data_IF_895827382107
#
_entry.id   IF_895827382107
#
_cell.length_a   1.000
_cell.length_b   1.000
_cell.length_c   1.000
_cell.angle_alpha   90.00
_cell.angle_beta   90.00
_cell.angle_gamma   90.00
#
_symmetry.space_group_name_H-M   'P 1'
#
loop_
_entity.id
_entity.type
_entity.pdbx_description
1 polymer ?
#
# COMPACT_ATOMS: atom_id res chain seq x y z
N UNK A 1 13.38 33.81 17.33
CA UNK A 1 12.36 32.42 17.00
C UNK A 1 11.35 32.56 16.87
N UNK A 2 10.39 32.24 16.25
CA UNK A 2 8.81 32.54 16.21
C UNK A 2 8.17 31.37 16.52
N UNK A 3 6.87 31.21 16.70
CA UNK A 3 6.33 29.45 17.33
C UNK A 3 4.52 29.75 16.90
N UNK A 4 4.08 29.34 16.57
CA UNK A 4 2.87 28.77 16.04
C UNK A 4 3.10 28.72 14.54
N UNK A 5 1.13 28.96 13.93
CA UNK A 5 1.20 28.50 12.79
C UNK A 5 1.77 29.47 11.76
N UNK A 6 2.11 28.92 10.30
CA UNK A 6 2.66 29.46 8.86
C UNK A 6 1.70 30.50 8.53
N UNK A 7 2.16 31.76 8.42
CA UNK A 7 1.15 32.92 7.63
C UNK A 7 1.60 32.30 6.11
N UNK A 8 0.44 33.48 5.67
CA UNK A 8 0.31 33.11 3.92
C UNK A 8 1.54 33.70 3.12
N UNK A 9 2.55 34.70 3.80
CA UNK A 9 3.74 35.31 3.55
C UNK A 9 4.59 34.01 3.56
N UNK A 10 5.10 33.86 4.98
CA UNK A 10 5.64 32.51 5.27
C UNK A 10 5.86 31.32 4.05
N UNK A 11 4.17 31.40 3.98
CA UNK A 11 3.66 29.72 3.11
C UNK A 11 4.73 30.04 1.62
N UNK A 12 4.65 31.27 0.92
CA UNK A 12 4.73 31.92 -0.32
C UNK A 12 6.38 31.81 -0.27
N UNK A 13 7.35 32.29 1.00
CA UNK A 13 8.56 32.30 1.27
C UNK A 13 8.51 30.91 0.53
N UNK A 14 8.28 29.95 1.25
CA UNK A 14 8.82 28.32 1.77
C UNK A 14 8.68 27.84 0.05
N UNK A 15 7.17 27.93 -0.37
CA UNK A 15 7.09 27.57 -1.59
C UNK A 15 8.08 27.99 -3.00
N UNK A 16 8.34 29.28 -2.69
CA UNK A 16 8.97 29.71 -3.74
C UNK A 16 10.97 29.46 -3.59
N UNK A 17 11.04 29.41 -2.36
CA UNK A 17 12.58 29.17 -2.41
C UNK A 17 13.19 27.22 -1.96
N UNK A 18 12.08 26.46 -2.00
CA UNK A 18 12.39 24.88 -1.13
C UNK A 18 13.06 24.29 -2.48
N UNK A 19 13.24 24.89 -4.07
CA UNK A 19 13.87 24.16 -5.28
C UNK A 19 15.42 24.83 -5.23
N UNK A 20 15.82 26.22 -4.21
CA UNK A 20 16.84 26.55 -4.52
C UNK A 20 17.39 26.97 -2.75
N UNK A 21 17.31 26.43 -2.01
CA UNK A 21 17.20 26.70 -0.62
C UNK A 21 17.18 25.55 0.83
N UNK A 22 18.08 24.76 1.33
CA UNK A 22 18.00 24.28 1.96
C UNK A 22 17.10 24.62 3.65
N UNK A 23 16.61 23.32 3.83
CA UNK A 23 15.38 23.14 5.28
C UNK A 23 15.59 24.27 6.08
N UNK A 24 17.11 24.09 6.08
CA UNK A 24 17.94 25.04 7.28
C UNK A 24 17.96 26.24 7.01
N UNK A 25 18.25 27.08 6.17
CA UNK A 25 18.62 28.30 5.60
C UNK A 25 17.19 28.90 5.25
N UNK A 26 16.02 28.26 5.18
CA UNK A 26 14.63 28.75 4.69
C UNK A 26 14.41 29.01 6.31
N UNK A 27 14.57 27.81 6.92
CA UNK A 27 13.92 28.33 8.53
C UNK A 27 14.88 29.43 9.25
N UNK A 28 16.06 29.35 8.98
CA UNK A 28 16.88 30.71 9.24
C UNK A 28 16.67 31.90 8.66
N UNK A 29 15.81 31.92 7.77
CA UNK A 29 15.74 33.35 6.93
C UNK A 29 14.00 33.77 7.72
N UNK A 30 13.50 32.95 7.77
CA UNK A 30 12.19 32.82 8.39
C UNK A 30 12.29 33.45 9.73
N UNK A 31 13.39 32.85 10.42
CA UNK A 31 13.46 32.95 12.53
C UNK A 31 12.71 31.86 12.71
N UNK A 32 12.59 30.45 12.49
CA UNK A 32 11.59 29.75 12.38
C UNK A 32 12.49 28.35 13.40
N UNK A 33 11.93 27.49 13.62
CA UNK A 33 12.92 26.04 13.58
C UNK A 33 12.44 25.33 12.98
N UNK A 34 14.01 24.81 12.51
CA UNK A 34 13.79 23.93 11.44
C UNK A 34 12.80 22.69 11.25
N UNK A 35 12.56 21.94 12.55
CA UNK A 35 11.77 21.09 12.64
C UNK A 35 10.17 21.53 12.18
N UNK A 36 9.89 22.85 12.71
CA UNK A 36 8.52 23.42 12.20
C UNK A 36 8.74 23.66 10.79
N UNK A 37 9.57 24.37 10.18
CA UNK A 37 9.87 24.28 8.79
C UNK A 37 9.44 23.41 7.74
N UNK A 38 10.44 21.97 8.24
CA UNK A 38 10.53 20.98 7.90
C UNK A 38 9.43 20.21 7.71
N UNK A 39 8.20 20.15 8.82
CA UNK A 39 7.14 19.76 9.31
C UNK A 39 5.91 20.13 7.74
N UNK A 40 6.22 21.58 7.66
CA UNK A 40 5.61 22.36 6.83
C UNK A 40 5.72 22.46 5.44
N UNK A 41 6.52 22.07 5.06
CA UNK A 41 7.45 21.60 3.89
C UNK A 41 6.64 20.14 3.49
N UNK A 42 6.99 19.13 4.15
CA UNK A 42 6.12 17.71 4.16
C UNK A 42 5.06 17.54 4.03
N UNK A 43 4.28 18.31 4.78
CA UNK A 43 2.63 18.32 4.99
C UNK A 43 1.90 18.75 4.02
N UNK A 44 2.18 20.17 3.59
CA UNK A 44 1.79 20.97 2.77
C UNK A 44 2.71 21.14 1.27
N UNK A 45 3.65 21.04 0.96
CA UNK A 45 4.33 21.21 -0.45
C UNK A 45 4.35 19.56 -0.98
N UNK A 46 4.70 18.14 0.24
CA UNK A 46 4.77 17.32 -0.35
C UNK A 46 6.42 16.84 -1.06
N UNK A 47 7.12 17.65 -0.15
CA UNK A 47 8.55 17.86 -0.68
C UNK A 47 10.11 17.25 -0.25
N UNK A 48 10.97 16.32 -0.02
CA UNK A 48 11.43 15.89 0.54
C UNK A 48 11.07 14.70 1.83
N UNK A 49 10.60 14.36 1.09
CA UNK A 49 9.39 12.77 1.79
C UNK A 49 10.64 12.05 1.69
N UNK A 50 10.40 11.26 2.52
CA UNK A 50 10.88 9.67 2.95
C UNK A 50 9.71 8.81 2.05
N UNK A 51 10.01 7.75 1.37
CA UNK A 51 8.91 6.75 0.30
C UNK A 51 7.88 6.19 1.54
N UNK A 52 8.21 6.48 3.12
CA UNK A 52 6.73 5.84 3.71
C UNK A 52 6.13 7.34 4.02
N UNK A 53 7.07 8.43 4.42
CA UNK A 53 6.08 9.33 4.23
C UNK A 53 5.18 10.34 3.20
N UNK A 54 5.93 9.73 1.80
CA UNK A 54 5.45 9.72 0.89
C UNK A 54 4.09 9.32 0.30
N UNK A 55 4.00 7.72 0.81
CA UNK A 55 2.98 6.61 0.85
C UNK A 55 1.86 7.26 2.17
N UNK A 56 2.33 8.03 2.97
CA UNK A 56 1.46 8.38 4.06
C UNK A 56 0.61 9.22 3.60
N UNK A 57 1.20 10.63 2.79
CA UNK A 57 0.55 11.73 2.39
C UNK A 57 -0.77 11.58 1.07
N UNK A 58 -0.33 10.31 0.47
CA UNK A 58 -0.87 9.94 -0.51
C UNK A 58 -2.18 9.32 0.36
N UNK A 59 -2.31 8.71 1.72
CA UNK A 59 -3.66 8.16 1.74
C UNK A 59 -4.17 9.16 2.28
N UNK A 60 -4.09 9.90 2.57
CA UNK A 60 -4.79 10.85 3.38
C UNK A 60 -5.65 12.23 2.31
N UNK A 61 -5.22 11.98 0.87
CA UNK A 61 -5.69 12.13 -0.26
C UNK A 61 -7.18 11.80 -0.40
N UNK A 62 -6.69 9.83 -0.62
CA UNK A 62 -8.16 9.22 -0.76
C UNK A 62 -9.18 9.76 -0.45
N UNK A 63 -10.28 9.09 -1.12
CA UNK A 63 -11.89 9.38 -0.33
C UNK A 63 -12.51 9.21 0.50
N UNK A 64 -12.00 7.72 1.38
CA UNK A 64 -12.38 6.99 2.44
C UNK A 64 -11.38 7.56 3.86
N UNK A 65 -10.63 8.84 3.13
CA UNK A 65 -10.02 8.81 4.50
C UNK A 65 -10.61 9.72 5.90
N UNK A 66 -11.60 10.54 4.72
CA UNK A 66 -12.38 11.26 5.93
C UNK A 66 -13.52 10.05 6.73
N UNK A 67 -13.54 9.04 6.13
CA UNK A 67 -14.15 7.70 6.88
C UNK A 67 -13.38 7.46 8.02
N UNK A 68 -12.21 7.78 7.63
CA UNK A 68 -11.31 6.25 8.70
C UNK A 68 -11.36 7.59 9.82
N UNK A 69 -10.96 9.26 9.68
CA UNK A 69 -11.24 10.35 10.40
C UNK A 69 -12.36 10.08 11.06
N UNK A 70 -13.16 9.46 11.20
CA UNK A 70 -14.65 9.48 11.62
C UNK A 70 -14.67 7.90 12.67
N UNK A 71 -13.84 7.36 11.99
CA UNK A 71 -13.43 6.15 13.18
C UNK A 71 -13.01 5.59 14.02
N UNK A 72 -11.81 6.32 14.14
CA UNK A 72 -10.50 6.19 14.67
C UNK A 72 -10.14 7.46 15.55
N UNK A 73 -8.98 7.10 16.74
CA UNK A 73 -8.45 8.35 17.50
C UNK A 73 -7.51 8.60 16.76
N UNK A 74 -7.02 9.68 17.11
CA UNK A 74 -5.94 10.54 16.63
C UNK A 74 -4.59 9.61 16.40
N UNK A 75 -4.08 8.59 17.86
CA UNK A 75 -3.27 8.14 18.05
C UNK A 75 -3.63 7.02 17.27
N UNK A 76 -4.41 6.14 16.59
CA UNK A 76 -4.98 4.96 16.29
C UNK A 76 -4.78 5.70 14.59
N UNK A 77 -4.83 6.39 14.04
CA UNK A 77 -4.36 7.37 12.72
C UNK A 77 -3.09 7.49 12.44
N UNK A 78 -2.39 7.72 13.49
CA UNK A 78 -0.46 7.66 13.47
C UNK A 78 -0.51 6.51 13.12
N UNK A 79 -0.78 5.27 13.62
CA UNK A 79 -0.77 4.07 13.55
C UNK A 79 -1.05 3.44 12.31
N UNK A 80 -2.43 4.02 11.95
CA UNK A 80 -2.77 3.26 10.98
C UNK A 80 -1.73 3.76 9.76
N UNK A 81 -1.48 5.06 9.82
CA UNK A 81 -0.63 5.49 8.45
C UNK A 81 0.64 4.93 8.72
N UNK A 82 1.25 4.19 9.65
CA UNK A 82 2.63 3.97 9.98
C UNK A 82 2.31 2.14 9.48
N UNK A 83 1.44 1.25 9.33
CA UNK A 83 1.27 0.41 9.53
C UNK A 83 0.90 0.23 7.53
N UNK A 84 0.03 1.38 6.96
CA UNK A 84 -0.08 1.57 5.66
C UNK A 84 1.41 1.91 4.70
N UNK A 85 1.68 2.97 4.84
CA UNK A 85 3.43 3.34 4.18
C UNK A 85 3.92 1.68 4.43
N UNK A 86 4.30 1.31 5.94
CA UNK A 86 4.81 -0.16 5.74
C UNK A 86 4.40 -0.99 4.67
N UNK A 87 3.10 -1.75 4.59
CA UNK A 87 2.72 -2.64 4.03
C UNK A 87 2.48 -1.71 2.21
N UNK A 88 2.22 -0.62 2.14
CA UNK A 88 1.99 -0.39 0.76
C UNK A 88 3.47 -0.16 -0.02
N UNK A 89 4.60 0.30 0.99
CA UNK A 89 6.10 0.19 0.55
C UNK A 89 6.35 -0.96 0.01
N UNK A 90 5.89 -2.25 0.07
CA UNK A 90 6.46 -3.77 -0.49
C UNK A 90 5.33 -4.09 -1.66
N UNK A 91 4.62 -3.46 -2.17
CA UNK A 91 3.78 -3.03 -3.38
C UNK A 91 4.62 -2.57 -4.58
N UNK A 92 5.73 -1.83 -3.81
CA UNK A 92 6.14 -0.99 -5.13
C UNK A 92 5.53 0.38 -5.65
N UNK A 93 5.29 0.17 -6.89
CA UNK A 93 4.48 0.75 -7.71
C UNK A 93 3.15 0.15 -8.28
N UNK A 94 3.27 -0.99 -8.04
CA UNK A 94 1.93 -2.34 -8.62
C UNK A 94 0.93 -2.92 -7.20
N UNK A 95 -0.16 -1.70 -7.11
CA UNK A 95 -1.00 -2.01 -5.93
C UNK A 95 -2.32 -1.51 -7.17
N UNK A 96 -3.09 -2.95 -6.61
CA UNK A 96 -4.60 -2.83 -7.53
C UNK A 96 -5.61 -2.00 -6.17
N UNK A 97 -6.60 -1.30 -6.96
CA UNK A 97 -7.29 -0.86 -5.98
C UNK A 97 -7.99 -1.67 -5.06
N UNK A 98 -8.34 -2.76 -5.04
CA UNK A 98 -8.61 -3.87 -4.74
C UNK A 98 -8.21 -4.61 -3.47
N UNK A 99 -6.43 -4.48 -3.66
CA UNK A 99 -4.97 -5.00 -3.18
C UNK A 99 -5.19 -3.56 -1.38
N UNK A 100 -5.61 -2.51 -2.44
CA UNK A 100 -5.70 -1.16 -1.58
C UNK A 100 -6.99 -1.34 -0.66
N UNK A 101 -7.70 -1.81 -0.81
CA UNK A 101 -8.51 -1.60 -0.26
C UNK A 101 -8.83 -3.00 0.91
N UNK A 102 -8.08 -4.37 0.51
CA UNK A 102 -7.76 -5.40 1.52
C UNK A 102 -6.63 -4.75 2.59
N UNK A 103 -5.66 -3.54 2.08
CA UNK A 103 -4.72 -3.28 3.15
C UNK A 103 -5.88 -2.17 3.99
N UNK A 104 -6.32 -1.73 3.68
CA UNK A 104 -7.44 -0.94 4.32
C UNK A 104 -7.84 -1.73 5.71
N UNK A 105 -8.59 -2.88 5.27
CA UNK A 105 -9.31 -3.89 5.89
C UNK A 105 -8.24 -4.48 6.91
N UNK A 106 -7.34 -4.54 6.34
CA UNK A 106 -6.34 -5.64 7.16
C UNK A 106 -6.00 -5.11 8.58
N UNK A 107 -5.45 -3.45 8.11
CA UNK A 107 -4.71 -2.38 9.37
C UNK A 107 -6.00 -2.00 10.09
N UNK A 108 -7.65 -1.83 9.60
CA UNK A 108 -8.55 -1.86 10.18
C UNK A 108 -9.20 -3.14 11.06
N UNK A 109 -8.29 -4.25 10.98
CA UNK A 109 -8.88 -5.36 11.51
C UNK A 109 -7.78 -5.54 12.69
N UNK A 110 -6.36 -5.06 12.41
CA UNK A 110 -5.21 -4.73 13.55
C UNK A 110 -5.25 -3.53 14.55
N UNK A 111 -5.85 -2.71 14.36
CA UNK A 111 -6.86 -1.65 15.37
C UNK A 111 -7.86 -2.00 16.69
N UNK A 112 -8.53 -2.98 15.93
CA UNK A 112 -9.48 -3.13 16.74
C UNK A 112 -9.34 -4.19 17.78
N UNK A 113 -8.11 -5.08 16.96
CA UNK A 113 -7.32 -6.16 18.08
C UNK A 113 -6.96 -5.49 19.13
N UNK A 114 -5.74 -4.74 18.88
CA UNK A 114 -5.15 -3.51 19.70
C UNK A 114 -6.41 -2.91 20.92
N UNK A 115 -7.41 -2.53 20.29
CA UNK A 115 -8.77 -2.50 20.99
C UNK A 115 -9.45 -2.96 22.26
N UNK A 116 -9.15 -4.47 21.56
CA UNK A 116 -9.76 -5.64 22.28
C UNK A 116 -8.32 -5.93 23.74
N UNK A 117 -7.19 -6.18 23.33
CA UNK A 117 -6.20 -5.95 24.14
C UNK A 117 -6.22 -4.84 25.13
N UNK A 118 -6.59 -3.45 24.61
CA UNK A 118 -6.19 -2.50 26.08
C UNK A 118 -7.62 -2.52 26.65
N UNK A 119 -8.82 -2.94 26.38
CA UNK A 119 -9.95 -3.23 27.34
C UNK A 119 -9.76 -4.29 28.06
N UNK A 120 -9.14 -5.52 27.48
CA UNK A 120 -8.58 -6.64 28.62
C UNK A 120 -8.01 -6.42 29.19
N UNK A 121 -6.65 -4.98 28.95
CA UNK A 121 -5.73 -4.96 30.09
C UNK A 121 -6.03 -3.92 31.41
N UNK A 122 -7.39 -3.30 31.00
CA UNK A 122 -8.02 -2.41 31.57
C UNK A 122 -9.35 -3.05 32.76
N UNK A 123 -10.00 -4.39 32.31
CA UNK A 123 -10.33 -5.39 33.01
C UNK A 123 -9.61 -6.38 33.69
N UNK A 124 -8.24 -6.11 33.46
CA UNK A 124 -7.68 -7.34 34.42
C UNK A 124 -7.55 -6.20 35.37
N UNK A 125 -6.69 -5.21 34.91
CA UNK A 125 -6.65 -4.07 36.24
C UNK A 125 -7.43 -3.83 37.04
N UNK A 126 -9.22 -3.77 36.86
CA UNK A 126 -10.15 -3.91 37.51
C UNK A 126 -10.08 -4.86 38.39
N UNK A 127 -10.34 -6.17 37.84
CA UNK A 127 -10.48 -7.14 38.46
C UNK A 127 -9.36 -7.06 39.59
N UNK A 128 -8.30 -7.20 39.74
CA UNK A 128 -7.38 -7.19 40.69
C UNK A 128 -7.49 -5.98 41.93
N UNK A 129 -7.75 -4.60 41.47
CA UNK A 129 -8.73 -4.12 42.37
C UNK A 129 -9.62 -3.94 43.25
N UNK A 130 -10.96 -5.04 42.74
CA UNK A 130 -11.82 -5.29 43.38
C UNK A 130 -11.45 -7.04 44.23
N UNK A 131 -10.60 -7.47 43.09
CA UNK A 131 -10.18 -8.42 44.34
C UNK A 131 -9.52 -8.18 45.61
N UNK A 132 -8.63 -7.25 45.92
CA UNK A 132 -7.96 -6.86 46.80
C UNK A 132 -9.31 -5.90 47.71
N UNK A 133 -9.90 -5.41 47.11
CA UNK A 133 -10.95 -4.93 48.01
C UNK A 133 -12.03 -5.72 48.55
N UNK A 134 -12.67 -7.04 48.04
CA UNK A 134 -12.91 -7.73 48.75
C UNK A 134 -11.95 -8.44 49.92
N UNK A 135 -10.84 -8.99 49.36
CA UNK A 135 -9.81 -9.54 50.11
C UNK A 135 -9.56 -8.60 51.75
N UNK A 136 -9.70 -7.43 51.94
CA UNK A 136 -9.47 -6.26 52.76
C UNK A 136 -10.80 -6.28 53.59
N UNK A 137 -11.90 -6.35 52.81
CA UNK A 137 -13.45 -6.71 53.61
C UNK A 137 -13.29 -8.30 54.47
N UNK A 138 -12.51 -8.54 53.62
CA UNK A 138 -12.88 -10.18 54.46
C UNK A 138 -11.66 -10.44 55.33
N UNK A 139 -10.63 -9.66 55.71
CA UNK A 139 -9.57 -9.34 56.75
C UNK A 139 -10.35 -9.20 58.15
N UNK A 140 -11.46 -8.45 57.89
CA UNK A 140 -12.60 -8.09 59.17
C UNK A 140 -12.33 -8.75 59.61
N UNK A 141 -13.13 -8.60 61.26
CA UNK A 141 -13.79 -9.47 61.83
C UNK A 141 -15.29 -9.65 61.29
N UNK A 142 -15.48 -10.74 61.22
CA UNK A 142 -17.23 -11.58 60.81
C UNK A 142 -18.37 -10.47 60.65
N UNK A 143 -18.16 -9.74 62.41
CA UNK A 143 -19.42 -9.02 62.82
C UNK A 143 -19.45 -7.37 62.58
N UNK A 144 -17.54 -7.05 61.63
CA UNK A 144 -17.52 -5.94 61.00
C UNK A 144 -17.22 -6.15 59.25
N UNK A 145 -17.81 -6.97 58.70
CA UNK A 145 -17.75 -7.17 57.23
C UNK A 145 -19.55 -6.69 56.58
N UNK A 146 -19.23 -5.75 55.97
CA UNK A 146 -20.45 -5.84 55.05
C UNK A 146 -20.38 -6.65 54.05
N UNK A 147 -21.79 -7.62 54.18
CA UNK A 147 -21.67 -8.66 53.30
C UNK A 147 -22.07 -8.44 52.33
N UNK A 148 -22.73 -7.41 52.34
CA UNK A 148 -23.52 -6.62 51.04
C UNK A 148 -22.80 -6.14 50.11
N UNK A 149 -21.56 -5.42 50.42
CA UNK A 149 -20.67 -4.73 49.88
C UNK A 149 -19.34 -5.85 48.92
N UNK A 150 -19.47 -7.03 50.06
CA UNK A 150 -18.82 -8.13 49.55
C UNK A 150 -19.65 -8.63 48.35
N UNK A 151 -20.83 -8.98 47.96
CA UNK A 151 -21.98 -9.68 47.00
C UNK A 151 -21.86 -9.04 45.95
N UNK A 152 -22.00 -7.71 46.22
CA UNK A 152 -21.88 -6.42 45.14
C UNK A 152 -20.48 -6.44 44.21
N UNK A 153 -19.52 -6.60 45.39
CA UNK A 153 -18.47 -6.46 44.11
C UNK A 153 -17.96 -7.91 43.54
N UNK A 154 -18.07 -8.83 44.13
CA UNK A 154 -18.37 -10.24 43.82
C UNK A 154 -19.28 -10.67 42.24
N UNK A 155 -20.28 -9.76 42.02
CA UNK A 155 -20.93 -9.72 40.80
C UNK A 155 -20.66 -8.60 40.24
N UNK A 156 -19.65 -7.64 40.13
CA UNK A 156 -18.77 -6.85 39.48
C UNK A 156 -17.68 -7.72 38.96
N UNK A 157 -17.21 -8.50 39.58
CA UNK A 157 -16.11 -9.32 39.48
C UNK A 157 -16.28 -10.42 38.61
N UNK A 158 -17.56 -11.02 38.37
CA UNK A 158 -18.37 -12.00 37.24
C UNK A 158 -18.59 -11.14 36.44
N UNK A 159 -19.02 -9.93 36.21
CA UNK A 159 -19.37 -8.90 35.00
C UNK A 159 -18.24 -9.11 33.99
N UNK A 160 -17.08 -8.61 34.54
CA UNK A 160 -15.35 -8.43 34.05
C UNK A 160 -14.89 -9.15 33.69
N UNK A 161 -15.15 -10.84 34.38
CA UNK A 161 -14.58 -12.00 34.15
C UNK A 161 -15.58 -12.40 32.56
N UNK A 162 -16.91 -12.32 32.59
CA UNK A 162 -17.45 -12.69 31.50
C UNK A 162 -16.98 -11.79 29.94
N UNK A 163 -17.03 -10.24 30.33
CA UNK A 163 -16.51 -9.46 29.16
C UNK A 163 -15.24 -9.65 29.02
N UNK A 164 -14.15 -10.36 30.02
CA UNK A 164 -12.61 -10.80 29.64
C UNK A 164 -12.86 -11.78 28.12
N UNK A 165 -13.93 -12.69 28.37
CA UNK A 165 -13.64 -14.18 27.85
C UNK A 165 -14.44 -13.62 26.39
N UNK A 166 -15.43 -12.55 26.41
CA UNK A 166 -16.08 -12.26 25.48
C UNK A 166 -15.00 -11.36 24.45
N UNK A 167 -13.91 -10.58 25.21
CA UNK A 167 -12.89 -9.82 24.56
C UNK A 167 -12.15 -10.82 23.92
N UNK A 168 -11.87 -12.07 24.84
CA UNK A 168 -10.65 -12.78 24.04
C UNK A 168 -11.44 -13.61 22.75
N UNK A 169 -12.66 -13.99 23.01
CA UNK A 169 -13.18 -14.38 21.39
C UNK A 169 -13.58 -13.87 20.38
N UNK A 170 -13.41 -12.48 20.77
CA UNK A 170 -13.71 -11.16 19.66
C UNK A 170 -12.25 -11.28 18.95
N UNK A 171 -10.93 -10.91 20.05
CA UNK A 171 -9.48 -10.81 19.30
C UNK A 171 -9.18 -12.02 18.69
N UNK A 172 -9.81 -13.51 19.27
CA UNK A 172 -9.39 -14.55 17.77
C UNK A 172 -9.91 -14.99 16.93
N UNK A 173 -11.45 -14.22 16.64
CA UNK A 173 -12.11 -14.00 15.28
C UNK A 173 -11.30 -13.04 14.78
N UNK A 174 -11.35 -12.05 15.04
CA UNK A 174 -10.24 -10.69 14.62
C UNK A 174 -8.71 -11.32 14.26
N UNK A 175 -8.25 -12.02 14.81
CA UNK A 175 -6.89 -12.28 14.14
C UNK A 175 -7.06 -13.29 13.02
N UNK A 176 -7.77 -14.18 13.39
CA UNK A 176 -7.81 -15.46 12.20
C UNK A 176 -8.38 -14.74 10.82
N UNK A 177 -9.42 -13.99 10.87
CA UNK A 177 -10.04 -13.09 9.66
C UNK A 177 -8.77 -13.03 8.94
N UNK A 178 -7.57 -11.58 9.82
CA UNK A 178 -6.68 -10.77 9.50
C UNK A 178 -5.32 -11.96 8.81
N UNK A 179 -5.63 -13.10 9.64
CA UNK A 179 -4.17 -14.31 8.49
C UNK A 179 -5.02 -14.56 7.29
N UNK A 180 -6.62 -15.08 7.48
CA UNK A 180 -7.08 -15.53 6.16
C UNK A 180 -6.85 -14.27 5.29
N UNK A 181 -7.06 -13.36 5.01
CA UNK A 181 -7.20 -11.80 4.39
C UNK A 181 -5.42 -12.03 3.96
N UNK A 182 -4.75 -11.52 4.79
CA UNK A 182 -3.07 -11.39 4.49
C UNK A 182 -2.53 -13.12 3.45
N UNK A 183 -3.19 -14.09 4.27
CA UNK A 183 -2.66 -15.21 3.36
C UNK A 183 -3.35 -14.73 1.16
N UNK A 184 -4.70 -14.57 1.50
CA UNK A 184 -5.17 -14.31 0.15
C UNK A 184 -4.62 -13.28 -0.30
N UNK A 185 -4.03 -11.78 0.12
CA UNK A 185 -3.95 -10.78 -0.83
C UNK A 185 -2.58 -11.25 -1.56
N UNK A 186 -1.97 -12.52 -0.58
CA UNK A 186 -0.11 -12.47 -1.09
C UNK A 186 -0.69 -13.96 -2.38
N UNK A 187 -1.60 -14.66 -1.82
CA UNK A 187 -2.14 -15.60 -3.11
C UNK A 187 -2.68 -14.90 -4.24
N UNK A 188 -3.45 -14.13 -4.39
CA UNK A 188 -3.99 -12.98 -5.54
C UNK A 188 -2.27 -12.75 -5.89
N UNK A 189 -1.46 -11.75 -5.30
CA UNK A 189 -0.40 -11.63 -6.07
C UNK A 189 0.64 -12.50 -6.36
N UNK A 190 0.93 -13.22 -5.97
CA UNK A 190 1.71 -14.77 -6.76
C UNK A 190 0.92 -15.17 -8.06
N UNK A 191 -0.20 -15.49 -7.81
CA UNK A 191 -0.81 -15.68 -9.01
C UNK A 191 -0.74 -14.32 -9.97
N UNK A 192 -1.27 -13.65 -9.53
CA UNK A 192 -0.78 -12.82 -10.88
C UNK A 192 0.99 -12.76 -11.04
N UNK A 193 2.02 -12.34 -10.67
CA UNK A 193 3.35 -12.53 -11.11
C UNK A 193 3.60 -13.52 -11.86
N UNK A 194 2.76 -14.76 -11.34
CA UNK A 194 3.05 -15.93 -12.51
C UNK A 194 2.41 -16.06 -13.57
N UNK A 195 0.76 -15.63 -14.03
CA UNK A 195 0.44 -15.06 -15.06
C UNK A 195 1.42 -14.14 -16.09
N UNK A 196 1.96 -13.30 -15.64
CA UNK A 196 2.55 -12.31 -15.96
C UNK A 196 4.27 -13.15 -17.05
N UNK A 197 4.31 -14.01 -15.59
CA UNK A 197 5.62 -14.58 -16.26
C UNK A 197 5.22 -15.95 -17.31
N UNK A 198 4.22 -16.83 -17.54
CA UNK A 198 4.15 -17.72 -18.03
C UNK A 198 3.40 -17.19 -19.47
N UNK A 199 2.84 -15.43 -19.82
CA UNK A 199 1.89 -14.98 -20.90
C UNK A 199 3.57 -14.72 -21.81
N UNK A 200 4.98 -14.34 -21.29
CA UNK A 200 5.73 -13.94 -21.85
C UNK A 200 6.36 -15.69 -22.23
N UNK A 201 5.87 -16.34 -21.94
CA UNK A 201 6.55 -17.73 -22.28
C UNK A 201 5.98 -18.79 -23.30
N UNK A 202 4.62 -18.23 -23.58
CA UNK A 202 3.49 -19.25 -24.22
C UNK A 202 2.83 -18.31 -25.34
N UNK A 203 3.46 -18.82 -26.44
CA UNK A 203 2.98 -18.71 -27.69
C UNK A 203 1.15 -18.08 -27.88
N UNK A 204 0.66 -19.00 -27.50
CA UNK A 204 -0.88 -19.00 -27.15
C UNK A 204 -1.08 -18.36 -26.45
N UNK A 205 -0.33 -17.69 -24.93
CA UNK A 205 -0.98 -16.73 -24.77
C UNK A 205 -0.44 -15.25 -25.09
N UNK A 206 0.56 -15.26 -26.12
CA UNK A 206 1.04 -13.86 -26.98
C UNK A 206 -0.10 -13.71 -27.65
N UNK A 207 -0.78 -15.06 -28.58
CA UNK A 207 -1.91 -14.64 -29.22
C UNK A 207 -3.20 -13.93 -28.62
N UNK A 208 -3.07 -14.66 -27.45
CA UNK A 208 -4.90 -14.40 -26.33
C UNK A 208 -4.25 -12.70 -26.37
N UNK A 209 -3.37 -12.28 -25.82
CA UNK A 209 -2.86 -11.00 -25.32
C UNK A 209 -3.12 -10.21 -26.33
N UNK A 210 -2.78 -10.64 -27.63
CA UNK A 210 -2.84 -9.81 -28.96
C UNK A 210 -4.17 -9.60 -29.72
N UNK A 211 -5.21 -10.65 -28.79
CA UNK A 211 -6.42 -10.72 -28.96
C UNK A 211 -6.96 -9.41 -28.63
N UNK A 212 -6.89 -9.14 -27.41
CA UNK A 212 -7.32 -8.42 -26.50
C UNK A 212 -6.83 -6.68 -26.40
N UNK A 213 -5.87 -6.99 -27.31
CA UNK A 213 -5.51 -5.35 -27.80
C UNK A 213 -5.45 -5.14 -29.02
N UNK A 214 -7.12 -4.59 -29.82
CA UNK A 214 -6.79 -4.56 -31.22
C UNK A 214 -6.08 -3.59 -31.70
N UNK A 215 -5.44 -2.84 -30.91
CA UNK A 215 -4.83 -1.21 -31.55
C UNK A 215 -3.51 -2.18 -31.49
N UNK A 216 -2.64 -2.66 -30.49
CA UNK A 216 -1.36 -3.64 -30.91
C UNK A 216 -1.35 -4.43 -31.99
N UNK A 217 -2.54 -5.21 -31.93
CA UNK A 217 -2.86 -6.42 -32.85
C UNK A 217 -2.81 -5.56 -34.40
N UNK A 218 -3.51 -4.15 -34.89
CA UNK A 218 -3.58 -2.97 -36.01
C UNK A 218 -1.67 -2.80 -36.32
N UNK A 219 -1.27 -2.59 -35.57
CA UNK A 219 -0.18 -2.13 -35.83
C UNK A 219 1.13 -3.22 -35.97
N UNK A 220 1.23 -3.96 -35.73
CA UNK A 220 1.75 -5.91 -36.13
C UNK A 220 1.23 -5.78 -37.26
N UNK A 221 0.14 -6.04 -37.68
CA UNK A 221 -0.15 -6.33 -38.50
C UNK A 221 0.19 -5.63 -39.98
N UNK A 222 0.32 -4.21 -39.78
CA UNK A 222 0.82 -3.22 -40.76
C UNK A 222 2.50 -3.20 -40.94
N UNK A 223 3.24 -3.49 -39.72
CA UNK A 223 4.80 -4.27 -39.61
C UNK A 223 4.78 -5.20 -40.51
N UNK A 224 3.91 -6.33 -40.26
CA UNK A 224 4.09 -7.89 -41.11
C UNK A 224 3.92 -7.48 -42.72
N UNK A 225 3.25 -6.56 -42.47
CA UNK A 225 2.70 -6.54 -44.06
C UNK A 225 3.42 -5.82 -44.77
N UNK A 226 4.32 -4.64 -44.04
CA UNK A 226 5.47 -3.77 -44.90
C UNK A 226 6.24 -4.85 -45.08
N UNK A 227 7.15 -5.18 -43.59
CA UNK A 227 7.91 -6.64 -44.29
C UNK A 227 7.66 -7.20 -45.13
N UNK A 228 6.02 -8.14 -45.37
CA UNK A 228 6.41 -8.82 -46.16
C UNK A 228 6.32 -7.84 -47.72
N UNK A 229 6.16 -6.61 -47.92
CA UNK A 229 6.10 -5.73 -49.26
C UNK A 229 7.16 -6.29 -49.40
N UNK A 230 8.43 -5.46 -48.33
CA UNK A 230 10.05 -4.96 -48.52
C UNK A 230 10.30 -6.22 -49.20
N UNK A 231 10.14 -7.61 -48.62
CA UNK A 231 10.56 -8.70 -48.72
C UNK A 231 10.25 -9.29 -50.18
N UNK A 232 9.37 -9.27 -50.38
CA UNK A 232 8.76 -9.15 -51.78
C UNK A 232 9.63 -8.22 -53.12
N UNK A 233 10.09 -7.12 -52.59
CA UNK A 233 10.37 -6.82 -53.69
C UNK A 233 11.89 -6.55 -53.54
N UNK A 234 12.65 -7.16 -52.15
CA UNK A 234 14.01 -7.26 -52.37
C UNK A 234 14.36 -8.89 -53.30
N UNK A 235 13.10 -9.41 -52.92
CA UNK A 235 13.02 -10.73 -53.79
C UNK A 235 13.26 -9.93 -55.01
N UNK A 236 12.46 -9.60 -55.81
CA UNK A 236 12.43 -9.60 -57.28
C UNK A 236 14.07 -8.68 -57.54
N UNK A 237 14.11 -7.96 -56.90
CA UNK A 237 15.75 -7.22 -57.11
C UNK A 237 16.84 -8.01 -57.19
N UNK A 238 16.84 -9.22 -56.31
CA UNK A 238 17.87 -10.35 -56.01
C UNK A 238 17.34 -11.29 -57.27
N UNK A 239 16.48 -11.72 -57.78
CA UNK A 239 16.08 -12.42 -59.35
C UNK A 239 16.02 -11.58 -59.89
N UNK A 240 16.59 -10.34 -60.08
CA UNK A 240 17.39 -9.38 -61.53
C UNK A 240 18.87 -9.96 -61.57
N UNK A 241 18.86 -10.31 -62.84
CA UNK A 241 20.54 -9.96 -63.40
C UNK A 241 20.74 -8.45 -63.02
N UNK A 242 21.94 -8.95 -61.94
CA UNK A 242 22.72 -7.86 -61.13
C UNK A 242 24.51 -7.96 -62.35
N UNK A 243 24.89 -6.31 -62.39
CA UNK A 243 25.98 -6.26 -62.91
C UNK A 243 26.88 -5.76 -61.34
N UNK A 244 27.87 -6.79 -61.06
CA UNK A 244 29.03 -6.80 -59.94
C UNK A 244 30.22 -5.45 -60.42
N UNK A 245 30.87 -4.97 -59.53
CA UNK A 245 31.82 -4.16 -59.66
C UNK A 245 32.79 -4.56 -60.85
N UNK A 246 33.35 -5.82 -60.89
CA UNK A 246 34.15 -6.27 -61.14
C UNK A 246 33.76 -6.57 -63.04
N UNK A 247 32.63 -6.28 -63.34
CA UNK A 247 31.95 -6.24 -64.43
C UNK A 247 31.21 -7.37 -64.49
N UNK A 248 31.19 -8.51 -64.05
CA UNK A 248 30.42 -9.75 -64.05
C UNK A 248 28.77 -9.27 -63.73
N UNK A 249 28.00 -10.26 -64.69
CA UNK A 249 26.74 -10.45 -64.38
C UNK A 249 26.53 -11.76 -64.27
N UNK A 250 25.44 -11.69 -63.35
CA UNK A 250 24.99 -12.92 -62.43
C UNK A 250 23.57 -12.55 -61.58
N UNK A 251 22.97 -13.45 -61.27
CA UNK A 251 21.37 -13.52 -60.58
C UNK A 251 21.63 -13.93 -59.62
N UNK A 252 22.02 -13.33 -58.40
CA UNK A 252 21.84 -13.18 -57.10
C UNK A 252 21.44 -14.41 -56.27
N UNK A 253 19.70 -14.38 -57.02
CA UNK A 253 18.69 -15.85 -55.63
C UNK A 253 18.48 -16.07 -57.04
N UNK A 254 18.79 -17.52 -56.56
CA UNK A 254 18.11 -19.03 -57.77
C UNK A 254 16.89 -19.25 -56.99
N UNK A 255 15.91 -19.62 -57.49
CA UNK A 255 14.88 -20.34 -56.94
C UNK A 255 14.50 -21.43 -58.48
N UNK A 256 13.80 -21.71 -58.20
CA UNK A 256 13.50 -23.27 -59.02
C UNK A 256 12.15 -22.15 -60.12
N UNK A 257 12.02 -20.91 -59.82
CA UNK A 257 10.82 -20.07 -60.45
C UNK A 257 11.59 -19.31 -60.95
N UNK A 258 12.70 -18.72 -60.45
CA UNK A 258 13.52 -17.23 -60.64
C UNK A 258 14.37 -17.77 -62.41
N UNK A 259 14.87 -19.23 -62.11
CA UNK A 259 15.98 -18.86 -63.21
C UNK A 259 15.26 -18.65 -64.47
N UNK A 260 16.17 -17.75 -65.30
CA UNK A 260 15.76 -17.35 -66.66
C UNK A 260 16.75 -18.04 -67.86
N UNK A 261 15.91 -18.36 -68.68
CA UNK A 261 17.07 -19.38 -70.27
C UNK A 261 17.95 -18.44 -70.53
#
# INVERSE_FOLDING_TARGET
MKKGRISKDEERFISSSIDNLTVYDIAKKLDRDVESVDNFIKRKLKKGLSLEEEVAYELEDRPYWKELESQFTQEELELFKYHWSRIIAQFKDDVFPTEELQVVDVIKLEILMNRCLKSNKDNISEMNIIEKLIKDERALDKDQRDQDYIMSMERQMAALRASQESLNRDYRELQSKKASMLREMKGTREQRIKRLEDSKQSFTSWVASLMQDPETMKRYGIEMEKMRMAMKKEEERLSAFHKYEDGGIDQPFLTPETIKD
#
